data_IF_982483386649
#
_entry.id   IF_982483386649
#
_cell.length_a   1.000
_cell.length_b   1.000
_cell.length_c   1.000
_cell.angle_alpha   90.00
_cell.angle_beta   90.00
_cell.angle_gamma   90.00
#
_symmetry.space_group_name_H-M   'P 1'
#
loop_
_entity.id
_entity.type
_entity.pdbx_description
1 polymer ?
#
# COMPACT_ATOMS: atom_id res chain seq x y z
N UNK A 1 26.30 1.55 1.76
CA UNK A 1 26.24 2.58 2.84
C UNK A 1 26.95 3.84 2.65
N UNK A 2 26.27 4.61 2.99
CA UNK A 2 26.92 5.99 2.67
C UNK A 2 28.19 6.11 3.64
N UNK A 3 29.43 6.92 2.64
CA UNK A 3 30.59 7.64 3.74
C UNK A 3 29.57 8.56 4.43
N UNK A 4 31.57 8.56 5.41
CA UNK A 4 30.55 10.00 6.62
C UNK A 4 30.20 11.28 5.86
N UNK A 5 31.38 11.47 4.61
CA UNK A 5 30.75 13.05 4.05
C UNK A 5 29.77 12.95 3.54
N UNK A 6 29.10 11.97 2.68
CA UNK A 6 27.91 11.53 2.41
C UNK A 6 26.87 12.02 2.97
N UNK A 7 27.24 11.18 3.89
CA UNK A 7 25.63 11.52 5.30
C UNK A 7 25.63 13.14 5.70
N UNK A 8 26.97 13.74 5.57
CA UNK A 8 26.95 14.93 6.04
C UNK A 8 26.40 16.17 5.09
N UNK A 9 26.26 15.19 4.23
CA UNK A 9 26.19 16.27 2.28
C UNK A 9 24.39 16.43 2.85
N UNK A 10 23.83 15.30 3.15
CA UNK A 10 22.63 14.77 3.11
C UNK A 10 21.64 15.71 4.02
N UNK A 11 22.48 15.74 5.62
CA UNK A 11 22.08 16.13 6.67
C UNK A 11 22.27 18.15 6.68
N UNK A 12 23.46 18.33 5.66
CA UNK A 12 23.31 19.61 5.44
C UNK A 12 22.34 19.72 4.16
N UNK A 13 22.03 19.36 2.86
CA UNK A 13 20.83 19.98 1.83
C UNK A 13 18.91 19.63 2.77
N UNK A 14 19.14 18.77 3.96
CA UNK A 14 18.00 19.14 4.48
C UNK A 14 17.94 19.75 5.58
N UNK A 15 19.01 20.36 6.10
CA UNK A 15 19.11 21.57 7.07
C UNK A 15 18.80 22.90 5.82
N UNK A 16 19.10 23.44 4.35
CA UNK A 16 18.82 24.45 4.03
C UNK A 16 17.13 24.36 3.34
N UNK A 17 16.74 23.10 3.36
CA UNK A 17 15.37 23.11 3.14
C UNK A 17 14.49 23.16 4.39
N UNK A 18 14.85 22.87 5.52
CA UNK A 18 14.37 23.55 6.29
C UNK A 18 14.36 25.03 6.16
N UNK A 19 15.17 25.34 6.21
CA UNK A 19 15.94 26.93 6.26
C UNK A 19 14.87 27.85 5.60
N UNK A 20 14.95 26.93 4.46
CA UNK A 20 14.29 27.51 3.36
C UNK A 20 12.59 27.61 3.74
N UNK A 21 12.15 26.91 4.09
CA UNK A 21 10.33 26.49 4.69
C UNK A 21 10.25 27.48 6.15
N UNK A 22 11.30 27.20 6.71
CA UNK A 22 11.15 28.56 7.96
C UNK A 22 11.23 29.74 7.22
N UNK A 23 12.05 30.57 6.44
CA UNK A 23 12.29 31.41 6.05
C UNK A 23 10.63 32.04 5.67
N UNK A 24 10.23 30.98 4.55
CA UNK A 24 8.71 31.06 4.24
C UNK A 24 7.54 31.35 5.40
N UNK A 25 7.71 30.61 6.19
CA UNK A 25 6.91 30.78 8.02
C UNK A 25 6.90 32.50 7.99
N UNK A 26 8.18 33.23 7.99
CA UNK A 26 8.89 33.99 8.95
C UNK A 26 8.17 35.03 8.06
N UNK A 27 7.53 35.09 7.09
CA UNK A 27 6.69 36.01 5.59
C UNK A 27 5.41 35.50 6.09
N UNK A 28 4.71 35.84 7.54
CA UNK A 28 3.46 35.74 8.24
C UNK A 28 2.32 36.38 7.81
N UNK A 29 2.82 37.64 7.70
CA UNK A 29 1.60 38.65 6.66
C UNK A 29 0.95 38.06 5.04
N UNK A 30 1.59 36.89 4.41
CA UNK A 30 1.80 36.69 2.57
C UNK A 30 0.53 35.54 3.16
N UNK A 31 0.69 34.81 4.17
CA UNK A 31 0.02 33.07 4.20
C UNK A 31 -1.37 33.07 4.75
N UNK A 32 -2.53 32.69 3.98
CA UNK A 32 -3.64 31.96 4.68
C UNK A 32 -3.58 31.16 6.60
N UNK A 33 -4.56 30.98 6.96
CA UNK A 33 -4.26 29.90 8.00
C UNK A 33 -3.06 28.45 7.41
N UNK A 34 -4.28 28.13 6.70
CA UNK A 34 -4.23 26.44 5.44
C UNK A 34 -2.82 26.66 5.39
N UNK A 35 -2.38 27.81 4.38
CA UNK A 35 -0.88 27.28 3.96
C UNK A 35 0.35 27.49 5.07
N UNK A 36 -0.19 28.01 5.96
CA UNK A 36 1.02 28.26 7.17
C UNK A 36 1.06 27.17 7.94
N UNK A 37 -0.41 25.93 8.28
CA UNK A 37 -0.32 24.59 8.37
C UNK A 37 0.36 23.75 7.74
N UNK A 38 0.18 23.79 6.37
CA UNK A 38 1.21 23.31 5.56
C UNK A 38 2.67 23.44 5.79
N UNK A 39 3.11 24.62 5.57
CA UNK A 39 4.19 24.95 5.38
C UNK A 39 4.86 23.92 7.09
N UNK A 40 3.93 24.40 8.24
CA UNK A 40 4.83 23.67 9.28
C UNK A 40 4.68 22.33 9.50
N UNK A 41 3.56 21.57 8.98
CA UNK A 41 3.67 20.00 8.86
C UNK A 41 4.57 19.83 7.51
N UNK A 42 5.32 20.53 6.64
CA UNK A 42 6.20 20.48 5.54
C UNK A 42 7.52 20.37 6.44
N UNK A 43 7.82 21.73 7.23
CA UNK A 43 8.87 21.44 8.31
C UNK A 43 8.78 20.88 9.14
N UNK A 44 8.08 19.81 10.36
CA UNK A 44 8.01 18.84 10.61
C UNK A 44 8.44 17.21 9.99
N UNK A 45 7.82 17.62 8.93
CA UNK A 45 8.07 15.98 7.60
C UNK A 45 9.70 16.29 7.08
N UNK A 46 10.25 17.21 6.88
CA UNK A 46 11.44 16.84 6.84
C UNK A 46 12.40 16.54 7.72
N UNK A 47 12.16 17.37 9.22
CA UNK A 47 12.79 16.48 10.43
C UNK A 47 12.49 14.96 10.71
N UNK A 48 11.89 14.75 9.55
CA UNK A 48 11.37 12.94 10.04
C UNK A 48 12.56 11.51 9.47
N UNK A 49 12.53 11.04 10.11
CA UNK A 49 13.51 9.48 9.46
C UNK A 49 13.39 9.28 8.49
N UNK A 50 12.11 9.16 7.44
CA UNK A 50 11.66 9.05 6.29
C UNK A 50 12.34 9.94 5.27
N UNK A 51 12.46 11.23 5.38
CA UNK A 51 12.89 12.36 4.54
C UNK A 51 14.32 11.80 4.48
N UNK A 52 14.92 11.68 5.38
CA UNK A 52 16.39 11.28 5.60
C UNK A 52 16.61 10.04 4.43
N UNK A 53 15.81 9.29 4.86
CA UNK A 53 15.62 7.82 3.89
C UNK A 53 15.63 8.23 2.21
N UNK A 54 14.76 8.83 2.04
CA UNK A 54 14.61 8.85 0.56
C UNK A 54 15.83 10.22 -0.33
N UNK A 55 15.96 11.14 0.81
CA UNK A 55 17.45 11.84 0.56
C UNK A 55 18.48 11.03 0.51
N UNK A 56 19.02 9.50 0.91
CA UNK A 56 19.69 9.05 0.56
C UNK A 56 19.84 8.11 -0.80
N UNK A 57 18.46 7.36 -0.19
CA UNK A 57 17.88 6.46 -1.96
C UNK A 57 18.29 7.50 -2.93
N UNK A 58 18.06 8.63 -2.91
CA UNK A 58 18.00 9.44 -4.69
C UNK A 58 19.47 9.84 -4.49
N UNK A 59 20.43 10.00 -3.41
CA UNK A 59 21.52 10.04 -3.88
C UNK A 59 22.64 9.15 -4.03
N UNK A 60 21.82 7.65 -4.35
CA UNK A 60 22.86 6.59 -4.27
C UNK A 60 22.12 6.22 -5.86
N UNK A 61 20.79 6.30 -6.00
CA UNK A 61 20.67 6.14 -7.23
C UNK A 61 21.82 7.10 -7.99
N UNK A 62 21.29 8.40 -8.10
CA UNK A 62 22.04 9.20 -8.88
C UNK A 62 23.47 8.57 -9.02
N UNK A 63 24.30 8.22 -8.17
CA UNK A 63 25.41 7.75 -8.13
C UNK A 63 25.57 5.99 -9.45
N UNK A 64 24.30 5.62 -9.01
CA UNK A 64 24.46 4.13 -9.81
C UNK A 64 23.83 4.72 -11.67
N UNK A 65 23.33 5.59 -11.31
CA UNK A 65 22.57 6.45 -13.12
C UNK A 65 24.01 6.92 -13.19
N UNK A 66 24.79 7.84 -12.79
CA UNK A 66 26.73 8.51 -13.42
C UNK A 66 27.06 7.14 -13.62
N UNK A 67 27.54 5.96 -13.03
CA UNK A 67 28.04 5.18 -13.39
C UNK A 67 27.36 3.57 -14.62
N UNK A 68 26.50 3.60 -14.78
CA UNK A 68 25.40 2.59 -15.72
C UNK A 68 24.71 3.33 -16.53
N UNK A 69 25.12 2.82 -17.82
CA UNK A 69 24.18 3.23 -18.88
C UNK A 69 22.92 2.42 -19.31
N UNK A 70 21.72 3.65 -18.63
CA UNK A 70 20.28 3.10 -18.43
C UNK A 70 18.87 3.45 -19.36
N UNK A 71 18.87 2.68 -20.14
CA UNK A 71 17.79 3.19 -21.31
C UNK A 71 16.56 3.34 -20.38
N UNK A 72 15.70 2.02 -19.12
CA UNK A 72 14.70 2.13 -19.07
C UNK A 72 14.51 2.07 -17.28
N UNK A 73 13.88 2.45 -16.52
CA UNK A 73 13.62 2.20 -15.24
C UNK A 73 12.44 1.68 -15.23
N UNK A 74 11.81 0.65 -14.43
CA UNK A 74 10.78 0.11 -14.12
C UNK A 74 10.87 0.20 -12.19
N UNK A 75 9.85 0.80 -11.54
CA UNK A 75 9.60 1.11 -10.05
C UNK A 75 8.01 0.36 -9.89
N UNK A 76 7.85 0.49 -8.68
CA UNK A 76 6.33 0.42 -8.19
C UNK A 76 6.25 1.53 -8.10
N UNK A 77 4.48 1.92 -8.04
CA UNK A 77 3.84 3.36 -8.39
C UNK A 77 2.35 2.96 -7.14
N UNK A 78 2.72 3.25 -5.89
CA UNK A 78 1.44 3.45 -4.74
C UNK A 78 1.55 4.40 -4.35
N UNK A 79 2.09 6.10 -4.89
CA UNK A 79 2.44 6.82 -4.57
C UNK A 79 2.93 7.70 -3.57
N UNK A 80 4.05 6.97 -3.44
CA UNK A 80 4.96 7.00 -2.16
C UNK A 80 5.76 8.26 -2.37
N UNK A 81 6.07 9.20 -1.38
CA UNK A 81 7.13 10.23 -1.84
C UNK A 81 8.45 10.02 -2.43
N UNK A 82 9.20 8.87 -2.14
CA UNK A 82 10.58 8.63 -2.87
C UNK A 82 10.05 8.25 -4.22
N UNK A 83 8.77 8.09 -4.49
CA UNK A 83 8.60 7.14 -6.27
C UNK A 83 8.83 9.20 -6.71
N UNK A 84 8.11 10.11 -6.56
CA UNK A 84 8.22 11.34 -6.83
C UNK A 84 9.36 11.74 -7.15
N UNK A 85 9.99 11.51 -6.25
CA UNK A 85 11.87 12.05 -5.98
C UNK A 85 12.34 11.39 -6.88
N UNK A 86 12.22 10.05 -6.95
CA UNK A 86 12.56 9.29 -8.23
C UNK A 86 12.49 9.65 -9.68
N UNK A 87 11.01 10.40 -9.58
CA UNK A 87 10.68 10.88 -10.77
C UNK A 87 11.26 12.23 -11.16
N UNK A 88 10.97 13.08 -10.56
CA UNK A 88 11.90 14.07 -10.78
C UNK A 88 13.51 14.06 -10.59
N UNK A 89 13.90 13.50 -10.20
CA UNK A 89 15.37 12.85 -10.51
C UNK A 89 15.62 12.73 -11.95
N UNK A 90 14.96 11.91 -12.14
CA UNK A 90 15.11 11.12 -13.60
C UNK A 90 15.22 11.76 -14.53
N UNK A 91 13.80 12.64 -14.55
CA UNK A 91 13.68 13.90 -15.27
C UNK A 91 14.32 14.86 -15.59
N UNK A 92 14.53 15.48 -14.66
CA UNK A 92 15.58 16.45 -14.59
C UNK A 92 17.19 16.50 -14.85
N UNK A 93 17.58 14.68 -14.75
CA UNK A 93 19.00 14.83 -14.91
C UNK A 93 19.51 14.21 -15.90
N UNK A 94 18.34 12.83 -16.31
CA UNK A 94 18.29 12.25 -17.10
C UNK A 94 17.40 11.75 -18.08
N UNK A 95 16.72 13.17 -18.66
CA UNK A 95 15.32 12.92 -19.25
C UNK A 95 15.39 12.00 -20.48
N UNK A 96 16.93 11.48 -20.93
CA UNK A 96 16.92 10.28 -22.26
C UNK A 96 16.11 8.64 -21.28
N UNK A 97 16.55 8.30 -19.98
CA UNK A 97 15.42 7.16 -19.92
C UNK A 97 14.23 7.06 -19.64
N UNK A 98 13.80 6.21 -19.99
CA UNK A 98 12.36 6.01 -19.82
C UNK A 98 11.74 5.59 -18.26
N UNK A 99 10.49 5.96 -17.74
CA UNK A 99 10.08 5.56 -16.69
C UNK A 99 8.80 4.92 -16.93
N UNK A 100 9.06 3.51 -16.53
CA UNK A 100 7.87 2.88 -16.53
C UNK A 100 7.29 2.45 -15.35
N UNK A 101 6.14 2.84 -14.54
CA UNK A 101 5.45 2.79 -13.14
C UNK A 101 4.42 1.07 -13.34
N UNK A 102 4.88 0.72 -12.36
CA UNK A 102 4.00 -0.09 -12.31
C UNK A 102 3.09 -0.43 -10.99
N UNK A 103 1.80 -0.05 -11.33
CA UNK A 103 1.26 -0.30 -10.35
C UNK A 103 0.01 -1.80 -9.80
N UNK A 104 0.92 -2.55 -8.65
CA UNK A 104 1.14 -4.44 -8.64
C UNK A 104 0.07 -4.20 -7.05
N UNK A 105 -0.05 -3.02 -5.87
CA UNK A 105 -1.24 -3.20 -5.40
C UNK A 105 -2.71 -2.63 -5.56
N UNK A 106 -3.77 -3.16 -4.48
CA UNK A 106 -4.70 -2.48 -5.35
C UNK A 106 -4.72 -1.05 -4.64
N UNK A 107 -5.72 -0.52 -5.65
CA UNK A 107 -5.99 1.02 -5.08
C UNK A 107 -7.31 1.14 -4.30
N UNK A 108 -7.42 1.75 -3.21
CA UNK A 108 -8.20 1.89 -2.31
C UNK A 108 -8.53 3.16 -2.17
N UNK A 109 -10.04 3.14 -1.47
CA UNK A 109 -10.90 4.78 -1.90
C UNK A 109 -9.84 6.32 -0.79
N UNK A 110 -9.00 5.48 -0.11
CA UNK A 110 -8.12 6.35 1.12
C UNK A 110 -6.90 6.21 0.55
N UNK A 111 -6.35 6.06 -0.81
CA UNK A 111 -5.35 6.11 -1.18
C UNK A 111 -5.40 7.62 -2.16
N UNK A 112 -5.13 8.33 -1.21
CA UNK A 112 -5.02 9.95 -1.67
C UNK A 112 -3.62 10.16 -2.55
N UNK A 113 -2.82 9.48 -2.03
CA UNK A 113 -0.94 9.42 -2.52
C UNK A 113 -0.75 9.37 -4.08
N UNK A 114 -1.19 8.25 -4.45
CA UNK A 114 -1.73 7.92 -5.81
C UNK A 114 -2.51 9.45 -6.76
N UNK A 115 -3.61 9.60 -6.04
CA UNK A 115 -4.31 10.34 -6.97
C UNK A 115 -4.17 11.94 -6.66
N UNK A 116 -3.94 11.99 -6.18
CA UNK A 116 -3.12 13.35 -5.81
C UNK A 116 -1.97 14.31 -6.13
N UNK A 117 -0.91 13.11 -6.63
CA UNK A 117 0.12 13.29 -7.25
C UNK A 117 0.40 12.90 -9.04
N UNK A 118 -0.86 13.90 -9.68
CA UNK A 118 -0.82 13.80 -10.99
C UNK A 118 0.55 14.07 -11.66
N UNK A 119 1.46 14.74 -11.10
CA UNK A 119 2.49 15.38 -12.23
C UNK A 119 3.42 13.59 -12.09
N UNK A 120 3.41 12.99 -10.71
CA UNK A 120 4.17 11.89 -11.16
C UNK A 120 3.69 10.99 -12.12
N UNK A 121 2.08 10.40 -12.36
CA UNK A 121 1.55 10.08 -13.02
C UNK A 121 1.60 10.62 -14.51
N UNK A 122 1.66 12.04 -14.73
CA UNK A 122 1.99 12.61 -16.49
C UNK A 122 3.51 12.79 -16.72
N UNK A 123 4.28 12.79 -15.77
CA UNK A 123 5.87 12.19 -16.11
C UNK A 123 6.29 11.15 -16.28
N UNK A 124 5.96 9.90 -15.77
CA UNK A 124 5.87 8.46 -16.45
C UNK A 124 5.82 7.93 -17.96
N UNK A 125 6.27 7.40 -18.41
CA UNK A 125 6.64 7.25 -19.73
C UNK A 125 5.60 6.44 -20.04
N UNK A 126 4.94 5.01 -18.92
CA UNK A 126 4.34 4.37 -18.92
C UNK A 126 3.72 4.00 -17.81
N UNK A 127 2.20 3.70 -17.64
CA UNK A 127 1.59 2.80 -16.26
C UNK A 127 1.38 1.43 -16.46
N UNK A 128 2.09 0.97 -15.85
CA UNK A 128 1.51 -1.15 -16.09
C UNK A 128 0.84 -1.59 -14.74
N UNK A 129 -0.30 -2.16 -15.09
CA UNK A 129 -1.74 -1.87 -14.14
C UNK A 129 -1.61 -3.51 -13.91
N UNK A 130 -1.74 -3.55 -12.80
CA UNK A 130 -2.36 -4.90 -12.30
C UNK A 130 -3.45 -5.85 -12.58
N UNK A 131 -4.30 -4.85 -13.05
CA UNK A 131 -5.82 -5.51 -13.55
C UNK A 131 -6.44 -4.41 -14.55
N UNK A 132 -7.77 -4.61 -14.92
CA UNK A 132 -8.27 -3.61 -15.18
C UNK A 132 -9.50 -2.66 -14.39
N UNK A 133 -9.81 -3.11 -13.34
CA UNK A 133 -9.97 -2.12 -12.29
C UNK A 133 -9.17 -1.15 -12.01
N UNK A 134 -7.88 -1.26 -11.87
CA UNK A 134 -7.07 -0.10 -11.25
C UNK A 134 -6.36 0.50 -12.83
N UNK A 135 -6.37 -0.48 -14.01
CA UNK A 135 -6.17 0.59 -15.12
C UNK A 135 -7.30 1.74 -15.62
N UNK A 136 -8.75 1.03 -15.25
CA UNK A 136 -9.87 1.85 -15.21
C UNK A 136 -9.95 3.01 -14.76
N UNK A 137 -9.71 3.05 -13.36
CA UNK A 137 -9.40 4.04 -12.17
C UNK A 137 -8.33 4.97 -12.54
N UNK A 138 -7.42 4.44 -13.30
CA UNK A 138 -6.38 5.39 -13.01
C UNK A 138 -6.82 6.18 -14.79
N UNK A 139 -7.24 5.68 -15.76
CA UNK A 139 -7.62 6.44 -17.17
C UNK A 139 -8.58 7.27 -16.65
N UNK A 140 -9.79 6.97 -15.92
CA UNK A 140 -10.48 7.98 -15.42
C UNK A 140 -10.27 9.26 -14.83
N UNK A 141 -8.88 8.79 -14.08
CA UNK A 141 -8.52 9.77 -12.91
C UNK A 141 -7.77 10.78 -14.13
N UNK A 142 -7.12 10.02 -14.85
CA UNK A 142 -5.93 11.32 -15.86
C UNK A 142 -6.93 12.09 -16.75
N UNK A 143 -8.21 11.59 -16.96
CA UNK A 143 -9.08 12.15 -17.84
C UNK A 143 -10.14 13.21 -17.05
N UNK A 144 -10.11 13.12 -15.65
CA UNK A 144 -10.85 13.96 -14.86
C UNK A 144 -9.89 14.82 -14.97
N UNK A 145 -8.63 14.79 -15.07
CA UNK A 145 -7.93 15.60 -14.54
C UNK A 145 -6.93 16.34 -16.45
N UNK A 146 -7.88 16.27 -17.26
CA UNK A 146 -7.46 16.78 -18.95
C UNK A 146 -5.74 16.22 -18.55
N UNK A 147 -5.27 15.20 -18.35
CA UNK A 147 -4.22 14.95 -18.50
C UNK A 147 -4.10 13.22 -19.41
N UNK A 148 -3.19 13.71 -20.68
CA UNK A 148 -2.88 12.54 -21.61
C UNK A 148 -1.96 11.57 -20.82
N UNK A 149 -1.99 10.15 -20.33
CA UNK A 149 -1.47 8.58 -20.28
C UNK A 149 -0.96 8.56 -21.56
N UNK A 150 0.54 8.55 -21.50
CA UNK A 150 1.46 8.27 -22.98
C UNK A 150 1.07 6.95 -23.34
N UNK A 151 1.46 5.69 -22.38
CA UNK A 151 0.84 4.58 -22.38
C UNK A 151 0.10 3.79 -21.06
N UNK A 152 -0.81 3.53 -21.08
CA UNK A 152 -1.13 3.02 -19.94
C UNK A 152 -1.71 1.68 -20.60
N UNK A 153 -1.75 0.38 -19.86
CA UNK A 153 -2.04 -1.05 -20.18
C UNK A 153 -1.89 -1.64 -18.97
N UNK A 154 -2.44 -3.18 -19.17
CA UNK A 154 -3.01 -3.93 -18.15
C UNK A 154 -1.90 -5.18 -18.44
N UNK A 155 -0.84 -5.65 -17.52
CA UNK A 155 0.31 -6.33 -17.31
C UNK A 155 -0.13 -7.82 -16.55
N UNK A 156 -1.86 -7.91 -15.72
CA UNK A 156 -1.47 -8.65 -14.49
C UNK A 156 -1.17 -8.88 -13.26
N UNK A 157 -0.96 -9.45 -12.70
CA UNK A 157 -0.65 -9.78 -11.09
C UNK A 157 0.78 -10.72 -11.30
N UNK A 158 1.66 -10.60 -10.95
CA UNK A 158 2.35 -12.01 -10.27
C UNK A 158 2.08 -12.36 -9.24
N UNK A 159 1.09 -12.15 -8.84
CA UNK A 159 0.77 -13.05 -7.44
C UNK A 159 -0.50 -13.91 -8.00
N UNK A 160 -0.82 -13.17 -9.14
CA UNK A 160 -2.09 -14.16 -9.68
C UNK A 160 -1.53 -15.41 -10.73
N UNK A 161 -1.33 -16.03 -9.69
CA UNK A 161 -1.21 -17.02 -10.73
C UNK A 161 -2.14 -17.87 -11.05
N UNK A 162 -2.65 -18.43 -12.42
CA UNK A 162 -3.95 -18.76 -12.95
C UNK A 162 -4.52 -19.58 -11.86
N UNK A 163 -5.28 -18.99 -11.30
CA UNK A 163 -6.01 -19.83 -10.44
C UNK A 163 -7.11 -20.69 -10.82
N UNK A 164 -7.66 -21.65 -11.46
CA UNK A 164 -8.48 -22.45 -11.83
C UNK A 164 -9.75 -21.64 -10.59
N UNK A 165 -10.49 -21.15 -11.51
CA UNK A 165 -12.28 -20.14 -10.51
C UNK A 165 -12.27 -21.42 -9.60
N UNK A 166 -12.49 -22.02 -8.56
CA UNK A 166 -12.71 -23.04 -7.67
C UNK A 166 -14.12 -23.40 -8.05
N UNK A 167 -15.10 -24.35 -8.86
CA UNK A 167 -16.35 -24.66 -8.63
C UNK A 167 -16.62 -24.65 -7.57
N UNK A 168 -18.11 -23.41 -7.39
CA UNK A 168 -18.39 -23.47 -5.66
C UNK A 168 -19.18 -24.62 -5.37
N UNK A 169 -18.96 -25.78 -5.74
CA UNK A 169 -19.69 -27.07 -5.35
C UNK A 169 -18.68 -28.01 -4.28
N UNK A 170 -17.47 -27.61 -5.12
CA UNK A 170 -16.25 -28.02 -4.15
C UNK A 170 -16.37 -27.35 -2.44
N UNK A 171 -17.01 -26.03 -2.80
CA UNK A 171 -17.07 -25.26 -1.01
C UNK A 171 -17.85 -25.98 0.11
N UNK A 172 -18.62 -27.46 -0.39
CA UNK A 172 -20.04 -27.74 0.53
C UNK A 172 -19.00 -28.39 1.72
N UNK A 173 -17.75 -28.84 1.27
CA UNK A 173 -17.23 -29.66 1.96
C UNK A 173 -15.43 -28.94 3.43
N UNK A 174 -15.51 -27.92 2.89
CA UNK A 174 -15.01 -26.77 3.51
C UNK A 174 -15.31 -26.42 4.98
N UNK A 175 -15.32 -27.22 5.55
CA UNK A 175 -15.65 -27.41 6.65
C UNK A 175 -15.15 -25.88 7.62
N UNK A 176 -16.58 -25.05 7.47
CA UNK A 176 -16.91 -23.94 8.41
C UNK A 176 -16.19 -22.92 9.02
N UNK A 177 -14.59 -22.81 8.74
CA UNK A 177 -12.99 -21.70 9.15
C UNK A 177 -13.73 -20.69 8.25
N UNK A 178 -13.63 -19.38 9.29
CA UNK A 178 -13.34 -18.02 8.51
C UNK A 178 -12.53 -17.47 8.67
N UNK A 179 -11.48 -17.05 8.12
CA UNK A 179 -10.39 -16.31 7.37
C UNK A 179 -10.11 -14.96 8.14
N UNK A 180 -9.55 -14.51 9.06
CA UNK A 180 -9.19 -13.21 9.51
C UNK A 180 -8.06 -12.77 8.53
N UNK A 181 -7.93 -11.91 7.96
CA UNK A 181 -6.88 -11.05 7.14
C UNK A 181 -6.99 -9.53 7.53
N UNK A 182 -6.06 -9.09 8.64
CA UNK A 182 -5.92 -7.60 9.24
C UNK A 182 -4.74 -7.40 8.11
N UNK A 183 -4.52 -5.68 7.92
CA UNK A 183 -3.73 -5.22 7.20
C UNK A 183 -2.11 -5.48 7.57
N UNK A 184 -1.08 -4.82 7.04
CA UNK A 184 0.60 -4.88 7.06
C UNK A 184 0.86 -4.00 8.37
N UNK A 185 -0.33 -3.66 9.79
CA UNK A 185 -0.14 -2.68 10.82
C UNK A 185 -0.25 -3.18 12.01
N UNK A 186 0.62 -2.98 12.79
CA UNK A 186 0.24 -3.33 14.38
C UNK A 186 -1.06 -3.31 14.65
N UNK A 187 -1.23 -2.02 14.61
CA UNK A 187 -2.96 -1.60 15.35
C UNK A 187 -3.96 -2.11 14.36
N UNK A 188 -3.79 -2.44 13.59
CA UNK A 188 -4.98 -3.66 12.59
C UNK A 188 -4.63 -5.55 13.31
N UNK A 189 -3.25 -5.57 13.26
CA UNK A 189 -3.16 -6.87 14.04
C UNK A 189 -3.75 -7.57 15.70
N UNK A 190 -3.91 -6.45 15.92
CA UNK A 190 -4.40 -6.16 17.46
C UNK A 190 -5.88 -6.42 17.32
N UNK A 191 -6.21 -5.18 16.29
CA UNK A 191 -7.88 -5.15 16.30
C UNK A 191 -8.34 -6.84 16.12
N UNK A 192 -7.70 -7.07 14.85
CA UNK A 192 -8.24 -8.73 14.48
C UNK A 192 -7.81 -9.41 15.63
N UNK A 193 -7.06 -9.75 16.21
CA UNK A 193 -7.09 -10.58 17.17
C UNK A 193 -7.98 -10.35 18.65
N UNK A 194 -8.40 -9.24 18.94
CA UNK A 194 -9.39 -8.60 19.85
C UNK A 194 -10.64 -9.37 19.11
N UNK A 195 -11.14 -8.60 17.72
CA UNK A 195 -12.11 -9.29 17.14
C UNK A 195 -12.19 -11.06 16.98
N UNK A 196 -10.93 -11.49 16.56
CA UNK A 196 -10.64 -13.24 16.83
C UNK A 196 -11.39 -13.65 18.00
N UNK A 197 -10.99 -12.98 18.84
CA UNK A 197 -11.78 -13.86 20.69
C UNK A 197 -13.40 -13.47 20.06
N UNK A 198 -13.64 -12.65 20.60
CA UNK A 198 -15.01 -11.69 20.52
C UNK A 198 -15.82 -12.73 19.37
N UNK A 199 -15.38 -12.99 17.94
CA UNK A 199 -16.19 -13.57 17.43
C UNK A 199 -16.41 -15.40 17.55
N UNK A 200 -14.91 -15.49 17.96
CA UNK A 200 -14.81 -17.49 18.94
C UNK A 200 -15.70 -17.60 20.45
N UNK A 201 -16.01 -16.65 20.70
CA UNK A 201 -16.66 -16.78 22.17
C UNK A 201 -17.76 -16.55 21.53
N UNK A 202 -18.29 -16.18 20.79
CA UNK A 202 -20.18 -15.77 20.33
C UNK A 202 -20.42 -16.96 19.44
N UNK A 203 -19.54 -17.18 18.66
CA UNK A 203 -19.41 -18.25 17.21
C UNK A 203 -19.07 -19.54 17.75
N UNK A 204 -19.30 -20.82 19.08
CA UNK A 204 -18.55 -21.51 19.15
C UNK A 204 -18.50 -22.87 18.01
N UNK A 205 -19.65 -22.62 17.06
CA UNK A 205 -19.23 -24.27 16.37
C UNK A 205 -18.52 -23.66 14.76
N UNK A 206 -18.21 -22.38 14.94
CA UNK A 206 -17.42 -22.32 14.03
C UNK A 206 -15.67 -21.85 14.20
N UNK A 207 -15.26 -22.39 13.06
CA UNK A 207 -13.63 -21.76 13.48
C UNK A 207 -13.36 -21.06 12.96
N UNK A 208 -12.37 -20.21 13.78
CA UNK A 208 -11.61 -18.94 13.20
C UNK A 208 -9.93 -19.27 13.43
N UNK A 209 -9.26 -18.46 12.24
CA UNK A 209 -8.22 -18.51 12.10
C UNK A 209 -7.56 -17.08 11.62
N UNK A 210 -7.02 -16.66 11.99
CA UNK A 210 -6.57 -15.09 12.12
C UNK A 210 -5.23 -15.50 11.50
N UNK A 211 -4.41 -15.27 10.12
CA UNK A 211 -3.59 -14.70 9.09
C UNK A 211 -2.66 -13.32 9.39
N UNK A 212 -1.87 -13.70 10.41
CA UNK A 212 -0.88 -12.41 10.55
C UNK A 212 -0.05 -11.65 9.49
N UNK A 213 -0.22 -10.48 8.92
CA UNK A 213 0.52 -9.93 7.75
C UNK A 213 2.17 -10.51 8.56
N UNK A 214 3.21 -10.95 6.88
CA UNK A 214 4.56 -10.90 7.64
C UNK A 214 5.07 -9.92 8.29
N UNK A 215 4.89 -8.71 7.67
CA UNK A 215 5.44 -7.70 8.40
C UNK A 215 5.38 -7.70 10.20
N UNK A 216 3.58 -7.64 10.74
CA UNK A 216 3.35 -7.97 11.94
C UNK A 216 3.62 -8.96 12.85
N UNK A 217 4.09 -10.07 12.10
CA UNK A 217 4.45 -11.60 12.83
C UNK A 217 5.22 -11.51 13.99
N UNK A 218 6.67 -10.24 13.63
CA UNK A 218 7.83 -10.61 14.88
C UNK A 218 7.60 -8.89 15.84
N UNK A 219 6.48 -8.67 15.59
CA UNK A 219 5.90 -7.06 16.32
C UNK A 219 5.67 -7.64 18.34
N UNK A 220 6.45 -7.29 19.02
CA UNK A 220 6.51 -7.21 19.95
C UNK A 220 5.36 -6.68 20.91
N UNK A 221 4.86 -5.57 20.40
CA UNK A 221 3.18 -5.49 20.65
C UNK A 221 1.95 -6.15 20.01
N UNK A 222 2.07 -7.18 18.82
CA UNK A 222 1.26 -8.07 18.17
C UNK A 222 1.84 -9.18 19.34
N UNK A 223 2.89 -9.88 19.78
CA UNK A 223 2.94 -10.90 20.65
C UNK A 223 2.83 -10.84 21.93
N UNK A 224 2.58 -9.91 22.24
CA UNK A 224 1.98 -9.23 23.56
C UNK A 224 0.51 -9.39 24.24
N UNK A 225 -0.43 -9.37 22.76
CA UNK A 225 -1.35 -10.23 22.68
C UNK A 225 -1.76 -11.42 22.34
N UNK A 226 -0.95 -11.75 21.81
CA UNK A 226 -0.97 -13.19 21.39
C UNK A 226 -0.40 -13.90 22.71
N UNK A 227 0.15 -13.35 23.63
CA UNK A 227 0.16 -14.24 24.84
C UNK A 227 -0.99 -14.76 25.48
N UNK A 228 -1.91 -14.18 25.21
CA UNK A 228 -3.46 -14.38 26.15
C UNK A 228 -3.90 -15.80 24.94
N UNK A 229 -4.68 -16.62 25.97
CA UNK A 229 -5.05 -18.16 25.42
C UNK A 229 -6.55 -17.55 24.63
N UNK A 230 -6.12 -18.13 23.28
CA UNK A 230 -6.96 -18.50 22.50
C UNK A 230 -8.11 -19.08 22.86
N UNK A 231 -9.96 -19.28 22.58
CA UNK A 231 -10.68 -20.23 22.47
C UNK A 231 -10.34 -20.94 21.38
N UNK A 232 -11.12 -22.13 21.77
CA UNK A 232 -10.27 -23.89 21.53
C UNK A 232 -10.75 -23.66 19.69
N UNK A 233 -11.75 -23.04 19.33
CA UNK A 233 -11.92 -22.55 17.99
C UNK A 233 -11.72 -21.95 17.26
N UNK A 234 -10.27 -21.23 18.08
CA UNK A 234 -9.92 -20.22 17.43
C UNK A 234 -8.31 -20.05 17.14
N UNK A 235 -7.48 -20.04 16.46
CA UNK A 235 -6.10 -20.10 16.02
C UNK A 235 -5.02 -19.36 15.09
N UNK A 236 -3.86 -19.14 14.88
CA UNK A 236 -3.15 -18.13 14.07
C UNK A 236 -2.48 -19.31 13.39
N UNK A 237 -2.56 -18.59 12.22
CA UNK A 237 -2.51 -19.27 11.08
C UNK A 237 -0.98 -19.57 10.58
N UNK A 238 -0.11 -20.99 10.77
CA UNK A 238 1.26 -21.37 10.43
C UNK A 238 1.54 -21.62 8.77
N UNK A 239 0.44 -21.66 8.39
CA UNK A 239 0.29 -22.23 6.70
C UNK A 239 0.56 -21.02 5.36
N UNK A 240 0.25 -21.77 4.51
CA UNK A 240 0.43 -20.27 3.33
C UNK A 240 -0.70 -20.05 3.14
N UNK A 241 -0.92 -18.96 2.37
CA UNK A 241 -2.13 -17.97 2.44
C UNK A 241 -3.00 -19.25 1.33
N UNK A 242 -2.71 -19.68 0.69
CA UNK A 242 -3.16 -20.86 -0.65
C UNK A 242 -4.16 -21.48 0.61
N UNK A 243 -3.37 -22.25 1.03
CA UNK A 243 -4.18 -23.08 2.27
C UNK A 243 -5.08 -22.54 2.89
N UNK A 244 -4.78 -21.41 3.48
CA UNK A 244 -5.61 -20.65 4.61
C UNK A 244 -6.72 -20.20 3.25
N UNK A 245 -6.60 -19.93 2.21
CA UNK A 245 -8.03 -19.83 1.61
C UNK A 245 -8.09 -20.77 1.02
N UNK A 246 -8.11 -21.80 0.60
CA UNK A 246 -8.53 -22.89 0.25
C UNK A 246 -9.65 -23.70 1.74
N UNK A 247 -8.89 -23.69 2.90
CA UNK A 247 -10.00 -24.17 3.57
C UNK A 247 -11.08 -23.28 4.82
N UNK A 248 -11.51 -22.12 4.04
CA UNK A 248 -11.98 -21.22 4.33
C UNK A 248 -13.31 -20.80 3.44
N UNK A 249 -14.09 -20.77 4.27
CA UNK A 249 -15.87 -20.54 3.46
C UNK A 249 -15.92 -18.91 3.28
N UNK A 250 -15.42 -17.91 4.25
CA UNK A 250 -15.20 -16.55 4.34
C UNK A 250 -14.10 -16.19 4.29
N UNK A 251 -13.57 -15.27 4.31
CA UNK A 251 -12.70 -14.16 5.12
C UNK A 251 -13.47 -12.59 5.72
N UNK A 252 -12.92 -12.16 6.93
CA UNK A 252 -13.10 -11.24 6.96
C UNK A 252 -12.14 -10.10 7.53
N UNK A 253 -11.68 -9.31 6.65
CA UNK A 253 -10.84 -8.30 5.98
C UNK A 253 -10.69 -6.86 6.16
N UNK A 254 -9.70 -5.85 6.14
CA UNK A 254 -10.34 -4.44 6.15
C UNK A 254 -9.52 -4.08 4.68
N UNK A 255 -8.03 -3.71 4.83
CA UNK A 255 -7.84 -3.68 3.93
C UNK A 255 -6.26 -4.45 3.83
N UNK A 256 -6.78 -6.12 3.35
CA UNK A 256 -5.75 -6.53 2.67
C UNK A 256 -6.18 -7.14 1.35
N UNK A 257 -4.78 -7.30 0.46
CA UNK A 257 -4.76 -7.54 -0.52
C UNK A 257 -5.52 -9.01 -0.47
N UNK A 258 -5.05 -9.82 0.56
CA UNK A 258 -5.44 -11.49 -0.01
C UNK A 258 -6.90 -11.11 -0.10
N UNK A 259 -7.48 -10.56 0.24
CA UNK A 259 -8.89 -11.08 0.02
C UNK A 259 -9.67 -10.52 -1.38
N UNK A 260 -8.46 -10.31 -2.43
CA UNK A 260 -8.86 -10.53 -3.94
C UNK A 260 -7.90 -11.74 -4.30
N UNK A 261 -7.36 -12.21 -3.39
CA UNK A 261 -7.00 -13.54 -4.36
C UNK A 261 -8.24 -14.79 -3.40
N UNK A 262 -8.44 -14.47 -2.21
CA UNK A 262 -9.78 -15.25 -1.62
C UNK A 262 -11.00 -15.27 -2.91
N UNK A 263 -11.41 -14.18 -3.68
CA UNK A 263 -12.11 -14.49 -4.57
C UNK A 263 -12.01 -15.06 -5.59
N UNK A 264 -10.85 -15.65 -5.77
CA UNK A 264 -10.14 -16.32 -6.79
C UNK A 264 -10.64 -17.91 -6.58
N UNK A 265 -10.23 -18.18 -4.83
CA UNK A 265 -10.73 -19.41 -4.38
C UNK A 265 -11.77 -19.78 -4.46
N UNK A 266 -13.17 -18.84 -4.71
CA UNK A 266 -14.24 -18.62 -3.98
C UNK A 266 -14.51 -17.74 -3.12
N UNK A 267 -13.74 -17.47 -1.67
CA UNK A 267 -13.90 -17.78 -0.48
C UNK A 267 -15.01 -16.07 -0.57
N UNK A 268 -15.91 -15.80 0.12
CA UNK A 268 -17.09 -14.75 0.49
C UNK A 268 -16.02 -13.99 1.22
N UNK A 269 -16.02 -12.40 0.66
CA UNK A 269 -15.08 -11.34 1.68
C UNK A 269 -15.96 -10.41 2.36
N UNK A 270 -15.88 -11.00 3.78
CA UNK A 270 -16.48 -9.84 4.39
C UNK A 270 -15.71 -8.62 4.80
N UNK A 271 -16.07 -7.46 4.41
CA UNK A 271 -15.56 -6.56 4.99
C UNK A 271 -15.69 -5.86 6.15
N UNK A 272 -14.60 -5.52 6.97
CA UNK A 272 -14.84 -5.07 8.40
C UNK A 272 -14.46 -3.25 8.20
N UNK A 273 -15.20 -3.08 8.32
CA UNK A 273 -14.86 -1.01 8.55
C UNK A 273 -15.78 -0.49 9.67
N UNK A 274 -14.26 -0.26 11.05
CA UNK A 274 -14.54 0.40 12.33
C UNK A 274 -14.71 1.63 11.87
N UNK A 275 -16.18 1.91 12.26
CA UNK A 275 -16.57 3.69 11.60
C UNK A 275 -15.70 4.58 11.87
N UNK A 276 -14.20 4.74 12.57
CA UNK A 276 -13.22 5.15 12.84
C UNK A 276 -12.12 5.65 12.29
N UNK A 277 -12.21 4.97 10.72
CA UNK A 277 -10.81 4.70 10.06
C UNK A 277 -11.64 5.20 8.74
N UNK A 278 -10.42 5.55 7.90
CA UNK A 278 -10.24 5.58 6.23
C UNK A 278 -11.09 4.11 6.09
N UNK A 279 -11.87 4.62 4.76
CA UNK A 279 -12.07 3.27 3.93
C UNK A 279 -10.76 2.45 3.15
N UNK A 280 -10.71 1.43 3.74
CA UNK A 280 -9.28 0.57 2.94
C UNK A 280 -9.62 -0.47 1.94
N UNK A 281 -10.63 -0.50 1.36
CA UNK A 281 -11.63 -1.93 0.91
C UNK A 281 -10.87 -2.07 -0.18
N UNK A 282 -10.18 -2.83 -0.27
CA UNK A 282 -9.42 -3.01 -2.01
C UNK A 282 -10.45 -3.45 -2.73
N UNK A 283 -11.44 -4.11 -2.57
CA UNK A 283 -12.75 -4.55 -3.14
C UNK A 283 -13.75 -3.86 -3.49
N UNK A 284 -14.12 -2.48 -2.80
CA UNK A 284 -15.09 -1.84 -3.56
C UNK A 284 -15.65 -1.61 -5.18
N UNK A 285 -14.38 -1.44 -5.59
CA UNK A 285 -14.29 -0.99 -6.53
C UNK A 285 -14.75 -2.63 -7.87
N UNK A 286 -14.36 -3.56 -7.48
CA UNK A 286 -14.56 -4.68 -7.90
C UNK A 286 -16.33 -5.17 -7.76
N UNK A 287 -16.92 -4.77 -6.41
CA UNK A 287 -18.45 -4.67 -6.79
C UNK A 287 -19.12 -3.93 -7.47
N UNK A 288 -18.56 -2.75 -7.78
CA UNK A 288 -19.44 -1.86 -8.38
C UNK A 288 -19.40 -2.41 -9.98
N UNK A 289 -18.68 -3.35 -10.24
CA UNK A 289 -18.51 -3.82 -11.99
C UNK A 289 -19.28 -5.31 -11.70
N UNK A 290 -20.04 -6.03 -10.90
CA UNK A 290 -20.84 -6.86 -10.95
C UNK A 290 -22.12 -6.74 -10.43
N UNK A 291 -23.26 -7.14 -11.44
CA UNK A 291 -24.51 -6.84 -10.63
C UNK A 291 -25.18 -8.02 -9.62
N UNK A 292 -25.59 -7.62 -8.78
CA UNK A 292 -25.64 -8.70 -7.57
C UNK A 292 -27.28 -9.72 -7.94
#
# INVERSE_FOLDING_TARGET
TLSPIETIGVFFENLSACGTIFRLLLKRKKWTSEERLLLSEGLLFQLKRPTFANLFLMRRLNEILDSVEIGTIFFTLEGHAHEAALITLIKNQYPQIKIRAIQHAPIVPSQFGYFDNLSMLRSTDAILCSGEVTYQLTIDYLKSQNAACKDARVIGSSKNHTVEVLDRKSFKEAVGKVLLLPEGTENSAVDFLQLLRHLSLNSPNLNFVLRLHPATRQSPKVARHLGVILPKNASISEGTLMGDLEASICCIYRGSAAAIEGLAFGVIPIHYNSNLQFDLDPIVYERLNHPR
#
